data_IF_287434619097
#
_entry.id   IF_287434619097
#
_cell.length_a   1.000
_cell.length_b   1.000
_cell.length_c   1.000
_cell.angle_alpha   90.00
_cell.angle_beta   90.00
_cell.angle_gamma   90.00
#
_symmetry.space_group_name_H-M   'P 1'
#
loop_
_entity.id
_entity.type
_entity.pdbx_description
1 polymer ?
#
# COMPACT_ATOMS: atom_id res chain seq x y z
N UNK A 1 13.08 -14.51 11.71
CA UNK A 1 11.26 -14.29 12.04
C UNK A 1 10.76 -13.85 10.57
N UNK A 2 9.95 -13.84 10.33
CA UNK A 2 9.43 -13.34 8.83
C UNK A 2 8.37 -12.15 9.20
N UNK A 3 8.19 -11.04 9.45
CA UNK A 3 7.17 -10.24 9.92
C UNK A 3 6.93 -9.19 8.87
N UNK A 4 5.83 -8.31 8.89
CA UNK A 4 5.17 -6.94 7.93
C UNK A 4 5.74 -5.90 8.17
N UNK A 5 6.20 -5.13 7.87
CA UNK A 5 6.86 -3.62 7.53
C UNK A 5 6.08 -2.79 6.91
N UNK A 6 6.33 -1.21 6.98
CA UNK A 6 5.69 -0.76 6.03
C UNK A 6 7.30 0.35 5.51
N UNK A 7 6.74 0.51 4.35
CA UNK A 7 7.74 0.87 3.56
C UNK A 7 7.73 2.66 3.19
N UNK A 8 8.39 3.48 2.68
CA UNK A 8 7.82 4.71 2.38
C UNK A 8 8.95 4.87 0.75
N UNK A 9 8.03 5.22 -0.38
CA UNK A 9 8.40 4.89 -1.64
C UNK A 9 8.69 6.34 -1.95
N UNK A 10 9.68 6.35 -3.02
CA UNK A 10 9.32 7.48 -3.96
C UNK A 10 8.59 7.82 -4.71
N UNK A 11 8.22 9.09 -4.72
CA UNK A 11 6.89 9.20 -5.57
C UNK A 11 6.88 8.81 -6.95
N UNK A 12 5.80 8.45 -7.25
CA UNK A 12 5.42 7.52 -8.30
C UNK A 12 6.27 6.37 -8.70
N UNK A 13 7.22 6.17 -7.68
CA UNK A 13 8.12 4.86 -7.70
C UNK A 13 7.40 3.76 -6.99
N UNK A 14 6.41 3.78 -6.90
CA UNK A 14 5.86 2.70 -5.97
C UNK A 14 5.55 0.89 -6.24
N UNK A 15 4.96 1.13 -7.69
CA UNK A 15 5.09 0.09 -8.33
C UNK A 15 6.59 -0.64 -8.54
N UNK A 16 7.71 0.15 -9.16
CA UNK A 16 8.57 0.43 -9.75
C UNK A 16 9.56 -0.35 -8.23
N UNK A 17 8.78 -0.03 -7.06
CA UNK A 17 9.57 -0.27 -5.72
C UNK A 17 9.14 -2.02 -5.39
N UNK A 18 7.57 -2.13 -6.14
CA UNK A 18 7.20 -3.56 -5.39
C UNK A 18 7.68 -4.46 -6.42
N UNK A 19 7.76 -4.38 -7.46
CA UNK A 19 8.75 -4.84 -8.88
C UNK A 19 9.75 -5.59 -8.16
N UNK A 20 10.62 -4.82 -7.98
CA UNK A 20 12.30 -4.92 -7.50
C UNK A 20 12.00 -5.72 -6.20
N UNK A 21 11.27 -5.68 -5.51
CA UNK A 21 11.39 -6.26 -3.92
C UNK A 21 10.66 -7.68 -3.98
N UNK A 22 9.84 -7.87 -5.26
CA UNK A 22 9.25 -9.64 -5.20
C UNK A 22 10.47 -9.69 -6.06
N UNK A 23 11.40 -9.09 -6.69
CA UNK A 23 12.34 -10.17 -7.57
C UNK A 23 13.18 -10.58 -6.51
N UNK A 24 13.31 -10.20 -5.09
CA UNK A 24 14.07 -10.54 -3.88
C UNK A 24 13.37 -11.33 -2.86
N UNK A 25 11.97 -12.34 -3.74
CA UNK A 25 11.51 -13.01 -2.91
C UNK A 25 10.79 -12.23 -1.32
N UNK A 26 10.38 -11.01 -1.79
CA UNK A 26 9.89 -9.82 -0.34
C UNK A 26 8.23 -10.13 -1.24
N UNK A 27 7.40 -10.51 0.27
CA UNK A 27 5.70 -10.24 -0.03
C UNK A 27 5.31 -8.69 0.25
N UNK A 28 5.15 -8.54 -0.96
CA UNK A 28 4.20 -6.98 -1.01
C UNK A 28 2.81 -6.98 -0.78
N UNK A 29 2.30 -5.86 -0.34
CA UNK A 29 0.55 -5.83 -0.16
C UNK A 29 1.14 -4.24 -0.66
N UNK A 30 0.06 -3.90 -1.30
CA UNK A 30 -0.11 -2.77 -1.90
C UNK A 30 -1.87 -2.43 -2.07
N UNK A 31 -2.81 -2.17 -0.99
CA UNK A 31 -3.85 -2.08 -0.88
C UNK A 31 -3.74 -1.17 -1.67
N UNK A 32 -5.31 -1.05 -2.69
CA UNK A 32 -5.94 -0.41 -3.28
C UNK A 32 -7.57 -0.28 -3.17
N UNK A 33 -8.06 0.84 -4.16
CA UNK A 33 -9.79 1.52 -4.13
C UNK A 33 -9.74 1.35 -5.48
N UNK A 34 -10.58 1.16 -5.72
CA UNK A 34 -11.50 1.33 -6.91
C UNK A 34 -12.30 3.34 -6.96
N UNK A 35 -11.78 3.84 -7.72
CA UNK A 35 -12.76 5.38 -7.47
C UNK A 35 -13.42 5.44 -9.29
N UNK A 36 -14.47 5.91 -9.06
CA UNK A 36 -15.24 6.43 -10.04
C UNK A 36 -14.89 7.41 -10.58
N UNK A 37 -14.23 8.65 -11.61
CA UNK A 37 -13.93 9.10 -12.22
C UNK A 37 -14.23 9.91 -13.78
N UNK A 38 -14.59 10.96 -14.17
CA UNK A 38 -14.81 11.29 -15.15
C UNK A 38 -13.68 11.66 -16.08
N UNK A 39 -13.26 10.77 -16.95
CA UNK A 39 -12.30 11.47 -18.00
C UNK A 39 -12.29 11.30 -19.19
N UNK A 40 -12.29 12.11 -19.71
CA UNK A 40 -12.62 13.03 -20.76
C UNK A 40 -14.11 13.12 -21.16
N UNK A 41 -15.19 12.94 -20.05
CA UNK A 41 -16.20 13.48 -20.14
C UNK A 41 -17.15 12.15 -20.17
N UNK A 42 -16.40 10.87 -19.85
CA UNK A 42 -17.14 9.21 -19.44
C UNK A 42 -16.71 9.00 -18.01
N UNK A 43 -17.07 8.25 -17.24
CA UNK A 43 -17.16 7.53 -16.14
C UNK A 43 -16.33 6.29 -16.21
N UNK A 44 -15.30 6.23 -15.51
CA UNK A 44 -13.98 5.13 -15.82
C UNK A 44 -13.76 4.85 -13.99
N UNK A 45 -14.06 3.61 -14.47
CA UNK A 45 -13.09 3.11 -13.07
C UNK A 45 -11.87 3.15 -12.58
N UNK A 46 -10.92 3.65 -12.40
CA UNK A 46 -9.90 3.55 -11.65
C UNK A 46 -9.43 2.56 -10.23
N UNK A 47 -8.30 2.39 -10.45
CA UNK A 47 -7.69 1.34 -9.08
C UNK A 47 -6.44 2.67 -8.62
N UNK A 48 -6.36 2.48 -7.34
CA UNK A 48 -5.55 3.60 -7.18
C UNK A 48 -5.07 3.23 -5.71
N UNK A 49 -3.73 3.29 -5.10
CA UNK A 49 -3.16 2.79 -4.06
C UNK A 49 -4.39 3.53 -2.58
N UNK A 50 -4.45 2.64 -1.72
CA UNK A 50 -5.08 3.52 -0.24
C UNK A 50 -4.50 4.31 0.29
N UNK A 51 -2.77 3.71 -0.06
CA UNK A 51 -2.04 4.97 1.01
C UNK A 51 -1.02 5.25 -0.06
N UNK A 52 -0.98 6.23 -0.92
CA UNK A 52 0.10 6.82 -1.56
C UNK A 52 1.07 6.51 -0.96
N UNK A 53 2.19 5.77 -1.87
CA UNK A 53 3.29 5.88 -1.57
C UNK A 53 4.15 4.70 -0.38
N UNK A 54 3.02 4.25 -0.14
CA UNK A 54 3.87 3.45 0.88
C UNK A 54 3.25 2.18 0.78
N UNK A 55 4.09 1.00 1.05
CA UNK A 55 4.05 -0.39 0.25
C UNK A 55 4.32 -1.29 2.02
N UNK A 56 3.34 -2.03 2.05
CA UNK A 56 3.51 -3.21 2.83
C UNK A 56 4.24 -4.32 2.69
N UNK A 57 5.48 -4.67 3.45
CA UNK A 57 6.40 -5.80 2.87
C UNK A 57 6.57 -6.75 4.07
N UNK A 58 6.53 -7.74 3.66
CA UNK A 58 7.22 -9.19 4.58
C UNK A 58 8.48 -9.74 3.96
N UNK A 59 9.11 -10.01 5.09
CA UNK A 59 10.36 -10.78 5.00
C UNK A 59 10.59 -10.85 6.39
N UNK A 60 12.42 -11.49 5.99
CA UNK A 60 12.82 -12.26 7.51
C UNK A 60 14.25 -11.39 7.19
N UNK A 61 14.28 -10.59 8.55
CA UNK A 61 15.42 -9.54 8.69
C UNK A 61 16.81 -10.10 8.96
N UNK A 62 16.50 -11.75 9.44
CA UNK A 62 17.75 -12.71 9.62
C UNK A 62 18.06 -12.91 7.86
N UNK A 63 17.38 -13.23 6.94
CA UNK A 63 17.46 -13.69 5.45
C UNK A 63 17.91 -12.58 4.44
N UNK A 64 17.35 -11.78 4.40
CA UNK A 64 17.13 -10.61 3.50
C UNK A 64 17.26 -8.96 4.77
N UNK A 65 18.68 -8.34 4.76
CA UNK A 65 19.09 -7.48 5.63
C UNK A 65 17.57 -6.21 4.96
N UNK A 66 18.22 -5.36 5.77
CA UNK A 66 17.05 -4.41 5.84
C UNK A 66 17.50 -3.24 5.06
N UNK A 67 18.83 -3.17 5.17
CA UNK A 67 19.37 -1.97 3.97
C UNK A 67 19.23 -2.82 2.66
N UNK A 68 19.49 -3.89 2.77
CA UNK A 68 18.90 -4.48 0.92
C UNK A 68 17.49 -3.71 0.73
N UNK A 69 16.50 -3.91 1.57
CA UNK A 69 15.43 -3.95 1.58
C UNK A 69 15.20 -2.07 0.88
N UNK A 70 15.87 -1.46 2.17
CA UNK A 70 15.84 0.08 1.89
C UNK A 70 16.41 1.01 0.65
N UNK A 71 17.38 -0.08 0.25
CA UNK A 71 18.31 0.23 -1.06
C UNK A 71 17.84 0.21 -2.59
N UNK A 72 16.46 -0.59 -2.06
CA UNK A 72 15.95 -1.11 -3.56
C UNK A 72 14.91 0.11 -4.47
N UNK A 73 15.78 0.14 -5.42
CA UNK A 73 14.94 1.01 -6.47
C UNK A 73 13.81 1.33 -6.00
N UNK A 74 13.46 2.76 -6.35
CA UNK A 74 12.05 3.18 -5.81
C UNK A 74 11.54 3.54 -4.19
N UNK A 75 12.43 3.01 -3.69
CA UNK A 75 12.07 2.71 -1.92
C UNK A 75 13.27 4.30 -0.99
N UNK A 76 12.21 4.71 -0.38
CA UNK A 76 13.18 5.50 0.19
C UNK A 76 13.48 5.17 1.38
N UNK A 77 12.47 4.59 2.10
CA UNK A 77 13.08 4.20 3.75
C UNK A 77 11.79 3.42 4.54
N UNK A 78 12.19 2.55 5.32
CA UNK A 78 11.44 2.33 6.43
C UNK A 78 10.42 3.17 6.90
N UNK A 79 9.21 3.02 7.70
CA UNK A 79 8.37 3.74 8.08
C UNK A 79 9.22 3.69 9.61
N UNK A 80 9.40 4.39 10.63
CA UNK A 80 10.02 3.60 12.02
C UNK A 80 9.53 4.18 13.02
N UNK A 81 9.15 3.76 14.07
CA UNK A 81 9.06 4.23 15.18
C UNK A 81 10.30 4.23 16.19
N UNK A 82 11.03 4.95 16.60
CA UNK A 82 11.85 5.74 17.21
C UNK A 82 13.05 4.87 16.25
N UNK A 83 14.10 4.46 17.01
CA UNK A 83 14.86 3.18 16.11
C UNK A 83 14.83 2.71 15.46
N UNK A 84 13.05 2.01 15.52
CA UNK A 84 13.44 0.73 14.74
C UNK A 84 12.47 0.85 13.73
N UNK A 85 12.30 -0.06 12.76
CA UNK A 85 11.24 -0.26 11.51
C UNK A 85 10.20 -0.30 12.07
N UNK A 86 9.00 0.09 12.12
CA UNK A 86 7.70 -0.12 12.50
C UNK A 86 7.29 -1.46 11.69
N UNK A 87 6.70 -2.46 12.65
CA UNK A 87 6.15 -3.67 12.35
C UNK A 87 4.34 -3.55 12.10
N UNK A 88 4.00 -4.19 11.12
CA UNK A 88 3.00 -4.83 11.29
C UNK A 88 2.02 -5.04 11.35
N UNK A 89 1.10 -5.40 12.19
CA UNK A 89 0.62 -6.92 12.69
C UNK A 89 -0.12 -7.67 11.94
N UNK A 90 0.25 -8.91 11.83
CA UNK A 90 -0.61 -9.94 10.23
C UNK A 90 -2.07 -9.75 10.91
N UNK A 91 -2.88 -9.82 11.69
CA UNK A 91 -4.23 -9.85 11.64
C UNK A 91 -4.59 -8.27 10.72
N UNK A 92 -3.71 -7.02 10.60
CA UNK A 92 -4.07 -5.73 9.55
C UNK A 92 -3.44 -6.22 8.90
N UNK A 93 -2.93 -6.91 8.11
CA UNK A 93 -2.80 -7.27 6.91
C UNK A 93 -3.78 -8.00 6.39
N UNK A 94 -4.00 -9.30 7.22
CA UNK A 94 -5.50 -9.91 6.99
C UNK A 94 -6.35 -8.66 6.70
N UNK A 95 -6.55 -7.67 7.17
CA UNK A 95 -7.90 -7.55 6.76
C UNK A 95 -7.43 -6.09 5.90
N UNK A 96 -6.53 -5.85 5.43
CA UNK A 96 -6.56 -4.61 4.48
C UNK A 96 -6.32 -5.71 3.38
N UNK A 97 -5.77 -7.12 3.18
CA UNK A 97 -5.94 -8.28 2.12
C UNK A 97 -7.20 -8.40 1.51
N UNK A 98 -8.21 -8.55 2.49
CA UNK A 98 -9.57 -8.64 2.12
C UNK A 98 -10.58 -7.64 1.74
N UNK A 99 -10.01 -6.40 1.94
CA UNK A 99 -10.57 -5.24 1.55
C UNK A 99 -11.14 -5.02 0.51
N UNK A 100 -12.88 -4.83 0.35
CA UNK A 100 -13.60 -4.55 -1.09
C UNK A 100 -13.69 -3.31 -0.84
N UNK A 101 -13.23 -2.27 -2.18
CA UNK A 101 -13.69 -1.13 -2.10
C UNK A 101 -15.41 -1.26 -2.77
N UNK A 102 -16.00 -2.26 -3.00
CA UNK A 102 -17.50 -2.24 -3.98
C UNK A 102 -18.28 -1.27 -2.89
N UNK A 103 -18.49 -1.71 -1.99
CA UNK A 103 -18.92 -0.58 -1.52
C UNK A 103 -18.68 0.92 -1.42
N UNK A 104 -17.40 1.13 -2.09
CA UNK A 104 -17.38 2.32 -1.66
C UNK A 104 -16.99 3.22 -3.07
N UNK A 105 -17.41 1.92 -3.91
CA UNK A 105 -17.05 2.51 -5.63
C UNK A 105 -18.48 3.05 -6.25
N UNK A 106 -19.51 2.68 -5.39
CA UNK A 106 -20.52 2.99 -5.81
C UNK A 106 -21.59 4.43 -5.58
N UNK A 107 -21.11 4.94 -6.95
CA UNK A 107 -21.72 6.79 -7.11
C UNK A 107 -22.46 6.58 -6.75
N UNK A 108 -23.69 5.86 -6.72
CA UNK A 108 -25.26 6.03 -6.04
C UNK A 108 -24.95 5.92 -4.91
N UNK A 109 -24.31 5.54 -4.37
CA UNK A 109 -24.34 6.03 -2.91
C UNK A 109 -23.99 6.98 -2.46
N UNK A 110 -24.83 7.49 -2.36
CA UNK A 110 -24.48 8.78 -2.00
C UNK A 110 -23.68 8.84 -0.94
N UNK A 111 -23.49 7.93 -0.25
CA UNK A 111 -22.59 7.99 0.79
C UNK A 111 -21.37 8.29 0.49
N UNK A 112 -21.32 9.02 -0.52
CA UNK A 112 -20.30 9.64 0.44
C UNK A 112 -19.57 9.60 1.36
N UNK A 113 -21.02 9.49 2.04
CA UNK A 113 -20.41 9.70 3.57
C UNK A 113 -18.96 8.81 3.66
N UNK A 114 -19.36 7.50 3.29
CA UNK A 114 -18.08 6.32 3.65
C UNK A 114 -17.02 6.67 2.71
N UNK A 115 -17.17 7.66 1.47
CA UNK A 115 -16.08 7.73 0.92
C UNK A 115 -15.12 8.41 0.76
N UNK A 116 -15.87 9.76 1.26
CA UNK A 116 -14.87 10.73 2.06
C UNK A 116 -14.01 10.25 3.23
N UNK A 117 -15.00 9.42 3.92
CA UNK A 117 -14.18 9.13 5.50
C UNK A 117 -12.83 8.80 4.90
N UNK A 118 -12.41 7.87 3.71
CA UNK A 118 -11.49 6.52 3.26
C UNK A 118 -10.70 8.07 2.66
N UNK A 119 -11.23 8.64 1.61
CA UNK A 119 -10.48 9.97 1.25
C UNK A 119 -9.66 10.50 2.09
N UNK A 120 -10.20 10.54 3.17
CA UNK A 120 -10.00 11.96 4.37
C UNK A 120 -8.39 11.43 4.89
N UNK A 121 -8.88 9.49 5.44
CA UNK A 121 -7.78 9.52 5.80
C UNK A 121 -6.95 9.16 5.05
N UNK A 122 -6.56 9.71 4.01
CA UNK A 122 -5.61 9.69 2.93
C UNK A 122 -4.58 11.00 3.11
#
# INVERSE_FOLDING_TARGET
>A
MQAWYLLYCKRGQLQRAQEHLERQAVNCLMPTIALEKIIRGKRTTVSEPLFPNYLFVEFDPEIIHTTTISATRGVNNFVRFGAQPATVPSAVIHQLSIYKPEGITDPETPHEGDFVLITDGA
#
